data_IF_381916647949
#
_entry.id   IF_381916647949
#
_cell.length_a   1.000
_cell.length_b   1.000
_cell.length_c   1.000
_cell.angle_alpha   90.00
_cell.angle_beta   90.00
_cell.angle_gamma   90.00
#
_symmetry.space_group_name_H-M   'P 1'
#
loop_
_entity.id
_entity.type
_entity.pdbx_description
1 polymer ?
#
# COMPACT_ATOMS: atom_id res chain seq x y z
N UNK A 1 -23.66 -2.72 15.48
CA UNK A 1 -22.75 -1.86 15.01
C UNK A 1 -21.84 -2.33 14.90
N UNK A 2 -21.05 -3.05 13.65
CA UNK A 2 -19.91 -3.57 12.95
C UNK A 2 -18.86 -2.80 12.96
N UNK A 3 -17.79 -2.21 14.00
CA UNK A 3 -16.84 -1.22 13.67
C UNK A 3 -15.87 -2.75 12.68
N UNK A 4 -16.06 -2.05 11.47
CA UNK A 4 -15.03 -2.66 10.21
C UNK A 4 -13.86 -1.84 10.35
N UNK A 5 -13.38 -2.63 11.60
CA UNK A 5 -11.28 -2.35 11.56
C UNK A 5 -10.78 -2.89 10.28
N UNK A 6 -10.07 -1.73 8.98
CA UNK A 6 -9.78 -1.68 8.12
C UNK A 6 -8.04 -2.27 8.49
N UNK A 7 -7.47 -3.28 8.31
CA UNK A 7 -6.16 -3.80 8.63
C UNK A 7 -5.69 -2.65 7.27
N UNK A 8 -4.50 -2.07 6.96
CA UNK A 8 -3.89 -1.71 6.14
C UNK A 8 -2.15 -1.74 5.96
N UNK A 9 -1.77 -2.96 4.69
CA UNK A 9 -0.81 -2.67 4.14
C UNK A 9 0.00 -1.56 4.07
N UNK A 10 0.75 -0.98 4.13
CA UNK A 10 1.93 -0.55 3.22
C UNK A 10 3.77 -0.57 3.42
N UNK A 11 4.54 -0.74 2.50
CA UNK A 11 5.53 -0.49 2.00
C UNK A 11 6.68 0.74 2.11
N UNK A 12 5.96 1.92 2.84
CA UNK A 12 6.72 3.34 2.49
C UNK A 12 5.46 3.64 3.48
N UNK A 13 6.57 4.44 4.70
CA UNK A 13 5.95 5.22 5.41
C UNK A 13 5.19 6.76 4.80
N UNK A 14 5.85 7.18 4.27
CA UNK A 14 5.56 8.81 3.66
C UNK A 14 4.13 8.56 3.13
N UNK A 15 3.72 8.01 1.88
CA UNK A 15 2.42 8.04 2.20
C UNK A 15 1.42 6.98 2.96
N UNK A 16 1.63 6.48 3.85
CA UNK A 16 0.99 5.79 5.33
C UNK A 16 0.41 7.25 5.95
N UNK A 17 1.74 7.52 6.55
CA UNK A 17 1.46 8.78 7.25
C UNK A 17 0.39 9.95 7.20
N UNK A 18 0.31 10.49 5.59
CA UNK A 18 -0.51 10.95 5.37
C UNK A 18 -1.83 10.49 5.06
N UNK A 19 -1.95 9.44 4.45
CA UNK A 19 -3.37 8.39 4.69
C UNK A 19 -3.76 8.54 5.78
N UNK A 20 -3.21 7.86 7.02
CA UNK A 20 -2.98 7.81 8.96
C UNK A 20 -3.64 9.21 9.72
N UNK A 21 -3.14 10.20 8.99
CA UNK A 21 -3.51 11.91 9.57
C UNK A 21 -4.94 11.87 8.85
N UNK A 22 -6.09 11.34 8.23
CA UNK A 22 -6.61 11.29 7.72
C UNK A 22 -8.05 10.31 8.15
N UNK A 23 -7.65 9.09 8.42
CA UNK A 23 -8.55 8.35 8.62
C UNK A 23 -7.60 7.26 10.08
N UNK A 24 -8.77 6.63 10.89
CA UNK A 24 -8.59 5.61 11.51
C UNK A 24 -8.53 4.33 10.78
N UNK A 25 -7.63 4.17 10.42
CA UNK A 25 -7.20 3.23 9.54
C UNK A 25 -6.24 2.32 10.94
N UNK A 26 -7.07 0.90 11.13
CA UNK A 26 -6.68 0.12 12.09
C UNK A 26 -5.83 -1.18 12.18
N UNK A 27 -4.84 -1.41 12.52
CA UNK A 27 -4.78 -2.64 13.41
C UNK A 27 -3.49 -3.66 13.05
N UNK A 28 -2.65 -3.36 11.60
CA UNK A 28 -1.63 -4.22 11.63
C UNK A 28 -0.65 -3.52 10.28
N UNK A 29 0.01 -3.13 10.23
CA UNK A 29 1.35 -2.35 9.51
C UNK A 29 2.62 -3.64 8.93
N UNK A 30 2.66 -3.76 8.04
CA UNK A 30 3.97 -4.52 8.14
C UNK A 30 5.14 -3.97 6.53
N UNK A 31 5.73 -3.22 7.20
CA UNK A 31 6.80 -2.26 6.58
C UNK A 31 8.24 -3.27 6.45
N UNK A 32 8.89 -3.46 4.78
CA UNK A 32 9.66 -3.80 4.11
C UNK A 32 11.25 -3.18 4.67
N UNK A 33 11.21 -2.31 5.58
CA UNK A 33 11.95 -1.46 5.95
C UNK A 33 12.24 -1.19 7.69
N UNK A 34 13.52 -1.87 7.97
CA UNK A 34 13.60 -1.46 9.31
C UNK A 34 14.11 -0.22 9.92
N UNK A 35 13.59 1.27 10.05
CA UNK A 35 14.27 2.10 10.68
C UNK A 35 14.09 1.70 11.81
N UNK A 36 15.00 1.61 12.77
CA UNK A 36 14.90 1.43 14.38
C UNK A 36 14.10 2.43 14.79
N UNK A 37 13.46 3.48 14.26
CA UNK A 37 12.81 4.65 14.69
C UNK A 37 11.53 4.06 15.02
N UNK A 38 11.11 3.55 14.20
CA UNK A 38 9.77 2.74 14.09
C UNK A 38 9.40 1.77 15.38
N UNK A 39 10.71 1.08 16.00
CA UNK A 39 10.52 0.42 17.31
C UNK A 39 9.43 0.34 18.59
N UNK A 40 9.44 2.14 18.75
CA UNK A 40 8.38 2.81 19.69
C UNK A 40 7.04 2.95 19.28
N UNK A 41 6.62 2.32 17.94
CA UNK A 41 5.23 2.34 17.37
C UNK A 41 4.52 1.30 17.58
N UNK A 42 5.03 0.54 18.42
CA UNK A 42 4.32 -1.18 19.38
C UNK A 42 4.06 -2.02 18.43
N UNK A 43 2.78 -3.16 18.84
CA UNK A 43 2.43 -4.25 18.30
C UNK A 43 1.45 -4.09 16.91
N UNK A 44 1.44 -2.59 16.36
CA UNK A 44 1.14 -2.04 15.06
C UNK A 44 1.97 -2.31 13.84
N UNK A 45 3.34 -2.80 14.61
CA UNK A 45 4.40 -2.91 13.30
C UNK A 45 4.81 -4.36 12.92
N UNK A 46 5.05 -4.82 12.08
CA UNK A 46 5.78 -5.90 11.64
C UNK A 46 6.77 -5.92 10.38
N UNK A 47 7.61 -6.24 11.02
CA UNK A 47 8.99 -6.56 10.04
C UNK A 47 8.32 -7.65 8.76
N UNK A 48 8.18 -7.23 7.84
CA UNK A 48 8.36 -7.60 6.50
C UNK A 48 9.18 -7.61 5.55
N UNK A 49 10.11 -9.09 5.42
CA UNK A 49 11.09 -9.09 4.38
C UNK A 49 10.57 -9.64 3.20
N UNK A 50 10.40 -8.69 2.12
CA UNK A 50 10.02 -9.03 0.66
C UNK A 50 10.30 -9.94 -0.27
N UNK A 51 11.72 -10.29 0.09
CA UNK A 51 12.80 -11.49 -0.31
C UNK A 51 12.08 -12.99 0.32
N UNK A 52 11.24 -12.70 1.27
CA UNK A 52 10.74 -13.70 2.06
C UNK A 52 8.66 -13.92 2.36
N UNK A 53 8.07 -13.48 1.14
CA UNK A 53 6.71 -12.91 1.25
C UNK A 53 5.60 -14.74 1.96
N UNK A 54 6.36 -15.74 2.28
CA UNK A 54 5.70 -16.31 2.95
C UNK A 54 5.95 -16.08 4.32
N UNK A 55 6.78 -15.85 4.54
CA UNK A 55 7.39 -15.92 6.26
C UNK A 55 6.53 -14.65 6.85
N UNK A 56 5.50 -14.35 6.47
CA UNK A 56 4.29 -13.23 7.05
C UNK A 56 3.77 -14.13 8.47
N UNK A 57 3.73 -13.26 9.37
CA UNK A 57 2.71 -13.89 10.64
C UNK A 57 1.81 -14.25 10.47
N UNK A 58 1.17 -15.71 10.67
CA UNK A 58 0.52 -16.51 10.59
C UNK A 58 -0.72 -15.80 10.92
N UNK A 59 -0.92 -14.95 12.01
CA UNK A 59 -2.14 -14.28 12.31
C UNK A 59 -2.35 -12.91 11.70
N UNK A 60 -1.94 -12.28 10.31
CA UNK A 60 -1.99 -11.57 9.14
C UNK A 60 -2.60 -12.46 7.62
N UNK A 61 -2.26 -13.30 7.72
CA UNK A 61 -2.86 -14.22 6.48
C UNK A 61 -3.77 -14.54 6.26
N UNK A 62 -5.18 -13.52 5.14
CA UNK A 62 -6.57 -13.48 4.78
C UNK A 62 -7.00 -12.44 5.85
N UNK A 63 -6.56 -11.41 6.56
CA UNK A 63 -7.21 -10.97 7.27
C UNK A 63 -7.23 -9.19 7.08
N UNK A 64 -6.91 -9.38 5.92
CA UNK A 64 -6.74 -7.50 5.75
C UNK A 64 -8.19 -7.24 4.32
N UNK A 65 -9.10 -6.74 4.63
CA UNK A 65 -10.26 -5.83 3.37
C UNK A 65 -9.87 -4.47 2.70
N UNK A 66 -8.67 -4.33 3.05
CA UNK A 66 -8.11 -2.82 2.34
C UNK A 66 -6.06 -3.08 2.50
N UNK A 67 -5.62 -2.88 1.52
CA UNK A 67 -4.09 -3.19 1.56
C UNK A 67 -3.93 -1.87 0.72
N UNK A 68 -2.51 -1.16 0.83
CA UNK A 68 -1.98 -0.20 0.22
C UNK A 68 -0.47 -0.82 0.33
N UNK A 69 0.27 -0.36 -1.30
CA UNK A 69 1.72 -1.53 -1.39
C UNK A 69 2.04 0.04 -2.06
N UNK A 70 3.56 0.04 -1.86
CA UNK A 70 4.48 1.08 -2.87
C UNK A 70 5.60 0.40 -2.68
N UNK A 71 6.34 -1.02 -3.57
CA UNK A 71 7.33 -1.44 -3.16
C UNK A 71 8.89 -0.66 -3.31
N UNK A 72 9.69 -0.96 -2.14
CA UNK A 72 10.90 0.25 -2.53
C UNK A 72 11.77 0.02 -3.70
N UNK A 73 11.48 -0.92 -4.81
CA UNK A 73 12.21 -0.94 -6.01
C UNK A 73 10.97 -1.09 -7.56
N UNK A 74 11.05 -0.70 -7.94
CA UNK A 74 9.76 -0.38 -9.01
C UNK A 74 10.67 -1.79 -10.49
N UNK A 75 11.02 -2.90 -9.78
CA UNK A 75 11.98 -4.17 -10.99
C UNK A 75 10.54 -5.29 -10.60
N UNK A 76 10.95 -5.81 -12.23
CA UNK A 76 9.40 -7.00 -11.66
C UNK A 76 9.59 -7.48 -10.87
N UNK A 77 10.58 -8.45 -10.30
CA UNK A 77 11.00 -9.24 -9.65
C UNK A 77 10.44 -8.77 -8.27
N UNK A 78 10.55 -7.47 -7.47
CA UNK A 78 10.06 -7.19 -6.03
C UNK A 78 8.19 -7.17 -6.49
N UNK A 79 7.87 -6.85 -7.41
CA UNK A 79 6.78 -6.70 -7.80
C UNK A 79 5.97 -7.93 -7.59
N UNK A 80 6.75 -9.35 -8.39
CA UNK A 80 6.01 -10.63 -7.96
C UNK A 80 5.99 -10.88 -6.52
N UNK A 81 7.37 -10.28 -5.72
CA UNK A 81 7.28 -10.69 -4.20
C UNK A 81 6.20 -9.97 -3.99
N UNK A 82 6.18 -8.48 -3.95
CA UNK A 82 4.86 -7.97 -3.09
C UNK A 82 3.31 -8.73 -3.54
N UNK A 83 3.36 -9.04 -4.78
CA UNK A 83 1.82 -9.52 -5.01
C UNK A 83 1.64 -10.56 -4.55
N UNK A 84 2.52 -11.71 -3.94
CA UNK A 84 2.61 -12.53 -3.14
C UNK A 84 2.30 -12.51 -2.05
N UNK A 85 2.65 -11.65 -1.33
CA UNK A 85 2.43 -10.98 -0.22
C UNK A 85 0.81 -10.45 0.03
N UNK A 86 0.71 -9.43 -0.63
CA UNK A 86 -0.50 -8.74 -1.13
C UNK A 86 -1.60 -9.95 -0.77
N UNK A 87 -2.03 -11.45 -2.26
CA UNK A 87 -1.86 -12.01 -2.28
C UNK A 87 -2.90 -13.12 -0.56
N UNK A 88 -1.43 -13.27 0.33
CA UNK A 88 -1.52 -13.66 1.67
C UNK A 88 -2.77 -12.40 2.45
N UNK A 89 -2.19 -11.83 2.44
CA UNK A 89 -2.96 -10.60 3.26
C UNK A 89 -4.16 -10.64 3.15
N UNK A 90 -5.08 -10.57 1.58
CA UNK A 90 -6.34 -10.11 1.32
C UNK A 90 -6.81 -11.13 1.98
N UNK A 91 -8.02 -10.38 2.75
CA UNK A 91 -9.08 -11.55 3.40
C UNK A 91 -10.35 -12.12 2.53
N UNK A 92 -10.21 -11.58 1.00
CA UNK A 92 -11.36 -12.13 0.58
C UNK A 92 -10.92 -11.51 -0.81
N UNK A 93 -11.72 -11.85 -2.09
CA UNK A 93 -11.29 -11.20 -3.54
C UNK A 93 -11.79 -10.08 -3.63
N UNK A 94 -12.94 -10.13 -2.73
CA UNK A 94 -13.61 -8.39 -2.47
C UNK A 94 -13.14 -7.18 -2.00
N UNK A 95 -11.57 -7.56 -1.30
CA UNK A 95 -10.44 -6.87 -0.38
C UNK A 95 -9.92 -6.10 -1.39
N UNK A 96 -9.90 -4.53 -0.96
CA UNK A 96 -9.66 -3.32 -1.76
C UNK A 96 -7.92 -3.34 -1.93
N UNK A 97 -7.12 -3.27 -2.99
CA UNK A 97 -5.97 -2.82 -2.98
C UNK A 97 -5.74 -1.37 -3.37
N UNK A 98 -5.05 -0.97 -3.41
CA UNK A 98 -4.35 0.25 -3.67
C UNK A 98 -3.03 0.47 -3.70
N UNK A 99 -2.13 0.35 -5.01
CA UNK A 99 -0.84 0.58 -5.23
C UNK A 99 -0.43 2.02 -5.92
N UNK A 100 1.00 2.29 -5.36
CA UNK A 100 1.55 3.42 -6.49
C UNK A 100 2.80 2.64 -7.02
N UNK A 101 3.20 2.84 -8.19
CA UNK A 101 4.22 2.73 -9.05
C UNK A 101 4.57 3.53 -10.06
N UNK A 102 5.75 3.46 -11.06
CA UNK A 102 6.27 4.11 -11.91
C UNK A 102 5.57 2.98 -13.13
N UNK A 103 5.00 3.24 -14.44
CA UNK A 103 5.06 2.57 -15.49
C UNK A 103 3.28 1.82 -15.42
N UNK A 104 3.45 0.46 -15.41
CA UNK A 104 2.38 -0.05 -15.99
C UNK A 104 1.55 -1.07 -14.64
N UNK A 105 0.34 -1.52 -14.26
CA UNK A 105 -0.21 -1.63 -13.21
C UNK A 105 0.49 -3.37 -13.17
N UNK A 106 0.52 -3.44 -12.20
CA UNK A 106 0.55 -4.73 -11.33
C UNK A 106 -0.66 -5.11 -10.50
N UNK A 107 -0.89 -6.21 -10.74
CA UNK A 107 -2.45 -7.38 -10.21
C UNK A 107 -3.15 -6.65 -10.89
N UNK A 108 -4.69 -7.18 -10.89
CA UNK A 108 -5.54 -6.90 -11.72
C UNK A 108 -6.25 -5.06 -10.71
N UNK A 109 -5.29 -4.19 -10.54
CA UNK A 109 -5.44 -2.66 -10.28
C UNK A 109 -5.13 -2.46 -12.10
N UNK A 110 -6.18 -1.31 -11.82
CA UNK A 110 -6.35 -0.23 -12.79
C UNK A 110 -5.84 1.28 -12.57
N UNK A 111 -5.19 2.10 -13.36
CA UNK A 111 -4.85 3.11 -13.41
C UNK A 111 -6.05 3.83 -12.70
N UNK A 112 -5.71 5.32 -12.04
CA UNK A 112 -6.33 6.41 -11.46
C UNK A 112 -6.07 7.35 -12.19
N UNK A 113 -6.99 8.48 -11.99
CA UNK A 113 -6.91 10.10 -13.05
C UNK A 113 -5.62 10.71 -11.72
N UNK A 114 -6.54 10.13 -10.60
CA UNK A 114 -5.11 10.64 -9.89
C UNK A 114 -3.90 11.00 -9.44
N UNK A 115 -3.12 11.57 -9.66
CA UNK A 115 -1.44 10.95 -9.31
C UNK A 115 -0.77 11.45 -7.96
N UNK A 116 0.09 11.18 -7.42
CA UNK A 116 0.77 11.55 -6.17
C UNK A 116 1.51 12.63 -6.37
N UNK A 117 1.39 13.81 -5.79
CA UNK A 117 2.43 14.91 -5.71
C UNK A 117 3.78 14.42 -4.66
N UNK A 118 4.53 14.11 -5.02
CA UNK A 118 5.64 14.02 -4.47
C UNK A 118 6.78 15.02 -5.19
N UNK A 119 7.37 15.91 -3.98
CA UNK A 119 8.38 17.02 -4.28
C UNK A 119 9.62 16.64 -4.42
N UNK A 120 10.41 16.89 -5.87
CA UNK A 120 11.78 16.87 -6.09
C UNK A 120 12.29 15.19 -6.83
N UNK A 121 10.99 14.24 -6.88
CA UNK A 121 10.40 13.01 -7.81
C UNK A 121 11.09 13.55 -9.44
N UNK A 122 12.00 12.84 -10.24
CA UNK A 122 12.27 13.34 -11.44
C UNK A 122 11.22 13.00 -12.39
N UNK A 123 10.66 11.47 -11.84
CA UNK A 123 9.03 10.78 -12.40
C UNK A 123 7.80 11.00 -11.67
N UNK A 124 7.22 10.89 -12.29
CA UNK A 124 5.43 11.17 -11.68
C UNK A 124 5.00 9.44 -11.41
N UNK A 125 4.89 9.41 -10.06
CA UNK A 125 4.08 7.97 -10.05
C UNK A 125 2.72 8.19 -10.30
N UNK A 126 2.34 6.66 -10.46
CA UNK A 126 1.05 6.47 -10.97
C UNK A 126 -0.20 5.85 -9.63
N UNK A 127 -0.86 5.92 -9.40
CA UNK A 127 -2.03 4.89 -8.24
C UNK A 127 -3.23 4.48 -9.02
N UNK A 128 -2.67 2.43 -8.68
CA UNK A 128 -3.60 1.77 -9.16
C UNK A 128 -4.70 1.35 -8.16
N UNK A 129 -5.93 0.80 -8.56
CA UNK A 129 -6.91 0.35 -7.64
C UNK A 129 -7.70 -0.77 -8.33
N UNK A 130 -7.81 -2.12 -7.86
CA UNK A 130 -8.85 -3.10 -7.73
C UNK A 130 -10.33 -2.40 -7.80
N UNK A 131 -10.59 -1.25 -7.36
CA UNK A 131 -12.09 -0.50 -7.14
C UNK A 131 -12.11 0.84 -7.26
N UNK A 132 -13.45 1.32 -8.02
CA UNK A 132 -13.65 2.71 -8.47
C UNK A 132 -13.49 3.50 -7.01
N UNK A 133 -13.14 4.37 -7.36
CA UNK A 133 -13.27 5.28 -6.70
C UNK A 133 -13.35 6.65 -7.03
N UNK A 134 -14.71 7.78 -6.75
CA UNK A 134 -14.38 9.18 -7.62
C UNK A 134 -13.20 10.21 -7.10
N UNK A 135 -13.17 10.08 -5.60
CA UNK A 135 -11.92 11.00 -5.12
C UNK A 135 -10.49 10.42 -6.02
N UNK A 136 -10.36 8.95 -6.35
CA UNK A 136 -9.08 8.58 -7.34
C UNK A 136 -8.88 9.20 -8.93
N UNK A 137 -11.00 9.37 -9.05
CA UNK A 137 -10.82 9.98 -10.74
C UNK A 137 -10.95 11.07 -10.85
N UNK A 138 -9.81 12.16 -10.37
CA UNK A 138 -9.88 13.49 -10.12
C UNK A 138 -8.37 14.04 -10.72
N UNK A 139 -7.93 14.54 -11.07
CA UNK A 139 -6.62 15.27 -11.20
C UNK A 139 -6.12 16.39 -10.23
N UNK A 140 -5.10 15.69 -9.75
CA UNK A 140 -4.26 15.71 -8.43
C UNK A 140 -4.16 17.03 -8.76
N UNK A 141 -4.67 18.41 -8.57
CA UNK A 141 -4.13 20.34 -8.11
C UNK A 141 -2.58 20.32 -7.94
N UNK A 142 -2.00 19.15 -7.15
CA UNK A 142 -0.67 19.64 -6.94
C UNK A 142 0.15 18.95 -7.53
N UNK A 143 -0.07 18.36 -8.88
CA UNK A 143 0.79 18.36 -9.99
C UNK A 143 0.74 18.67 -10.74
N UNK A 144 1.80 19.38 -11.16
CA UNK A 144 2.24 20.07 -12.43
C UNK A 144 2.41 19.41 -13.80
N UNK A 145 1.72 20.08 -14.78
CA UNK A 145 1.95 18.89 -15.64
C UNK A 145 3.14 20.09 -17.01
N UNK A 146 2.97 21.25 -16.31
CA UNK A 146 3.85 22.00 -17.15
C UNK A 146 5.32 21.97 -17.15
#
# INVERSE_FOLDING_TARGET
MLQTSTNAFSSTYGILKEIMKHRKVADSFVSSQFDPKFSSEGDQFVLFDFHNPKELPSNLVGTFDFVVVDPPFITREVWELYAQAVKLLLRSKDSKILLTTIGRAYYSCRARTFKPSIPHLVYQYALYTNYESPALDVVNPEVDFD
#
